data_IF_113936043141
#
_entry.id   IF_113936043141
#
_cell.length_a   1.000
_cell.length_b   1.000
_cell.length_c   1.000
_cell.angle_alpha   90.00
_cell.angle_beta   90.00
_cell.angle_gamma   90.00
#
_symmetry.space_group_name_H-M   'P 1'
#
loop_
_entity.id
_entity.type
_entity.pdbx_description
1 polymer ?
#
# COMPACT_ATOMS: atom_id res chain seq x y z
N UNK A 1 -8.20 -8.53 34.29
CA UNK A 1 -7.31 -7.33 33.12
C UNK A 1 -7.66 -7.46 31.85
N UNK A 2 -8.74 -6.79 31.56
CA UNK A 2 -9.34 -6.38 30.34
C UNK A 2 -8.92 -5.45 29.59
N UNK A 3 -7.53 -5.62 28.36
CA UNK A 3 -7.34 -4.88 27.43
C UNK A 3 -8.51 -4.28 26.42
N UNK A 4 -8.57 -2.90 26.69
CA UNK A 4 -9.66 -2.40 25.22
C UNK A 4 -8.67 -1.48 24.60
N UNK A 5 -8.75 -1.66 23.18
CA UNK A 5 -8.61 -0.62 21.96
C UNK A 5 -9.95 0.20 21.96
N UNK A 6 -9.84 0.99 21.56
CA UNK A 6 -10.71 2.17 21.89
C UNK A 6 -10.33 3.61 20.51
N UNK A 7 -11.01 3.95 20.03
CA UNK A 7 -11.09 4.86 18.70
C UNK A 7 -12.70 5.66 19.05
N UNK A 8 -12.46 6.68 19.64
CA UNK A 8 -13.03 8.00 20.12
C UNK A 8 -13.34 8.29 21.68
N UNK A 9 -13.90 9.40 21.94
CA UNK A 9 -14.70 9.32 23.06
C UNK A 9 -15.90 8.54 23.75
N UNK A 10 -15.01 7.69 25.05
CA UNK A 10 -16.08 6.53 26.03
C UNK A 10 -16.20 7.18 27.11
N UNK A 11 -17.42 7.01 27.92
CA UNK A 11 -18.01 7.65 28.55
C UNK A 11 -17.54 6.27 29.67
N UNK A 12 -16.41 7.24 30.76
CA UNK A 12 -16.43 6.66 32.12
C UNK A 12 -16.23 5.22 32.59
N UNK A 13 -15.34 4.71 32.14
CA UNK A 13 -14.80 2.94 32.66
C UNK A 13 -14.01 3.13 33.53
N UNK A 14 -13.62 4.47 33.80
CA UNK A 14 -12.02 4.42 34.62
C UNK A 14 -12.44 4.00 36.56
N UNK A 15 -13.43 2.97 36.37
CA UNK A 15 -13.41 2.71 38.76
C UNK A 15 -13.27 1.23 38.66
N UNK A 16 -12.57 0.42 37.48
CA UNK A 16 -12.01 -0.84 37.56
C UNK A 16 -10.94 -0.99 37.62
N UNK A 17 -9.73 -0.87 38.80
CA UNK A 17 -8.47 -1.10 38.71
C UNK A 17 -7.72 -1.54 37.61
N UNK A 18 -8.02 -2.31 36.71
CA UNK A 18 -7.78 -3.41 36.11
C UNK A 18 -7.55 -3.43 33.99
N UNK A 19 -8.02 -2.04 33.67
CA UNK A 19 -8.56 -1.32 32.53
C UNK A 19 -7.44 -0.80 31.78
N UNK A 20 -6.29 -1.32 31.31
CA UNK A 20 -5.30 -0.19 30.25
C UNK A 20 -5.92 -0.11 29.32
N UNK A 21 -6.09 1.16 28.86
CA UNK A 21 -6.34 1.84 27.71
C UNK A 21 -5.73 2.51 26.90
N UNK A 22 -5.52 2.46 25.75
CA UNK A 22 -4.63 2.86 24.97
C UNK A 22 -5.73 3.85 23.61
N UNK A 23 -5.19 4.83 23.39
CA UNK A 23 -5.93 5.65 22.48
C UNK A 23 -4.38 5.44 21.23
N UNK A 24 -5.25 5.36 19.80
CA UNK A 24 -5.16 5.19 19.07
C UNK A 24 -5.05 6.56 17.84
N UNK A 25 -5.62 7.71 18.53
CA UNK A 25 -5.94 8.53 17.82
C UNK A 25 -6.95 8.29 16.90
N UNK A 26 -6.65 9.37 15.72
CA UNK A 26 -7.68 8.98 14.42
C UNK A 26 -7.61 8.25 13.52
N UNK A 27 -6.31 7.13 13.68
CA UNK A 27 -5.71 6.13 12.79
C UNK A 27 -6.34 4.82 12.60
N UNK A 28 -7.65 5.09 11.86
CA UNK A 28 -8.31 3.45 11.94
C UNK A 28 -7.80 2.40 11.10
N UNK A 29 -6.28 2.34 10.85
CA UNK A 29 -5.72 1.56 9.86
C UNK A 29 -6.14 -0.03 11.14
N UNK A 30 -6.80 -1.01 10.37
CA UNK A 30 -6.87 -2.22 11.13
C UNK A 30 -5.38 -2.94 11.31
N UNK A 31 -4.49 -2.68 10.43
CA UNK A 31 -2.65 -2.90 10.71
C UNK A 31 -1.99 -2.82 11.84
N UNK A 32 -2.87 -1.09 12.25
CA UNK A 32 -1.82 -0.64 13.40
C UNK A 32 -2.11 -1.48 14.52
N UNK A 33 -3.95 -1.37 14.35
CA UNK A 33 -4.45 -1.83 15.72
C UNK A 33 -4.06 -3.25 15.77
N UNK A 34 -3.76 -4.16 14.99
CA UNK A 34 -3.11 -5.55 14.91
C UNK A 34 -1.72 -5.74 15.47
N UNK A 35 -0.98 -4.64 15.34
CA UNK A 35 0.68 -4.77 15.72
C UNK A 35 0.43 -4.25 16.53
N UNK A 36 -0.50 -3.10 17.29
CA UNK A 36 -0.65 -2.81 18.60
C UNK A 36 -0.96 -3.93 19.36
N UNK A 37 -1.60 -4.78 19.27
CA UNK A 37 -2.27 -5.94 19.63
C UNK A 37 -1.18 -7.11 19.87
N UNK A 38 -0.52 -7.00 19.18
CA UNK A 38 0.68 -8.00 18.86
C UNK A 38 2.17 -8.05 19.88
N UNK A 39 1.96 -6.39 19.76
CA UNK A 39 3.39 -5.95 20.60
C UNK A 39 3.00 -5.95 22.06
N UNK A 40 1.21 -5.46 22.14
CA UNK A 40 0.76 -5.76 23.99
C UNK A 40 1.15 -7.30 24.45
N UNK A 41 0.61 -8.46 23.98
CA UNK A 41 0.57 -9.60 24.02
C UNK A 41 2.12 -9.69 24.34
N UNK A 42 3.21 -9.05 23.73
CA UNK A 42 4.35 -9.57 23.74
C UNK A 42 4.78 -8.84 25.11
N UNK A 43 4.62 -7.03 25.44
CA UNK A 43 5.03 -6.77 26.16
C UNK A 43 4.37 -7.22 27.96
N UNK A 44 3.08 -8.05 27.98
CA UNK A 44 2.36 -8.74 29.10
C UNK A 44 3.19 -10.20 28.91
N UNK A 45 3.70 -10.91 27.72
CA UNK A 45 4.67 -12.20 28.46
C UNK A 45 5.72 -11.69 28.87
N UNK A 46 6.35 -10.78 28.89
CA UNK A 46 8.00 -10.29 29.24
C UNK A 46 7.57 -9.59 31.01
N UNK A 47 6.32 -8.97 31.00
CA UNK A 47 5.98 -8.55 32.43
C UNK A 47 5.78 -9.59 33.60
N UNK A 48 5.23 -10.65 32.57
CA UNK A 48 4.70 -11.97 33.61
C UNK A 48 5.73 -12.63 33.85
N UNK A 49 6.75 -12.86 33.19
CA UNK A 49 7.72 -13.56 33.27
C UNK A 49 8.83 -12.50 34.15
N UNK A 50 9.06 -11.38 34.06
CA UNK A 50 9.84 -10.55 35.35
C UNK A 50 8.56 -9.98 36.47
N UNK A 51 9.05 -10.51 37.48
CA UNK A 51 8.08 -9.60 38.65
C UNK A 51 8.24 -7.79 38.76
N UNK A 52 7.01 -7.42 38.26
CA UNK A 52 7.39 -6.23 37.66
C UNK A 52 6.21 -5.55 38.78
N UNK A 53 7.02 -4.71 39.70
CA UNK A 53 5.76 -4.17 40.65
C UNK A 53 5.70 -2.67 40.10
N UNK A 54 6.39 -2.35 39.34
CA UNK A 54 6.32 -1.04 38.51
C UNK A 54 5.71 -0.62 37.08
N UNK A 55 3.99 0.01 37.78
CA UNK A 55 3.26 0.15 36.44
C UNK A 55 3.99 1.12 35.67
N UNK A 56 4.88 2.05 35.87
CA UNK A 56 5.02 3.32 35.25
C UNK A 56 6.09 2.64 34.16
N UNK A 57 7.00 1.68 34.83
CA UNK A 57 7.76 0.77 33.24
C UNK A 57 6.73 0.24 32.46
N UNK A 58 6.12 -0.38 32.67
CA UNK A 58 5.11 -0.90 31.90
C UNK A 58 4.59 -0.25 31.01
N UNK A 59 4.04 0.97 31.55
CA UNK A 59 3.38 2.20 30.90
C UNK A 59 4.41 2.57 29.59
N UNK A 60 5.76 2.57 30.26
CA UNK A 60 6.62 3.20 29.01
C UNK A 60 7.32 1.89 28.33
N UNK A 61 7.18 0.73 28.57
CA UNK A 61 7.55 -0.48 27.31
C UNK A 61 6.27 -0.50 26.45
N UNK A 62 5.44 -0.51 26.60
CA UNK A 62 3.64 -0.16 25.90
C UNK A 62 3.76 0.70 25.22
N UNK A 63 4.19 2.10 25.27
CA UNK A 63 4.72 3.37 24.51
C UNK A 63 5.91 2.91 23.62
N UNK A 64 6.86 2.47 24.30
CA UNK A 64 8.15 2.47 23.52
C UNK A 64 7.57 1.29 22.30
N UNK A 65 6.62 0.43 22.54
CA UNK A 65 6.53 -0.33 21.40
C UNK A 65 4.91 -0.65 20.37
N UNK A 66 4.45 0.53 21.03
CA UNK A 66 3.10 0.63 20.26
C UNK A 66 3.56 1.96 19.27
N UNK A 67 4.85 2.97 19.71
CA UNK A 67 5.13 3.91 19.10
C UNK A 67 5.99 3.71 17.82
N UNK A 68 5.51 3.84 16.65
CA UNK A 68 6.23 3.57 14.90
C UNK A 68 7.41 4.48 15.42
N UNK A 69 8.67 3.37 14.67
CA UNK A 69 9.88 4.52 15.02
C UNK A 69 9.70 5.76 14.07
N UNK A 70 10.14 6.59 14.33
CA UNK A 70 10.30 7.82 13.09
C UNK A 70 10.39 7.95 12.07
N UNK A 71 11.68 6.93 11.32
CA UNK A 71 11.57 6.43 10.26
C UNK A 71 10.89 5.55 10.02
N UNK A 72 9.72 4.90 10.09
CA UNK A 72 9.02 4.01 10.16
C UNK A 72 7.35 5.18 9.49
N UNK A 73 7.45 6.18 10.26
CA UNK A 73 6.21 7.33 10.70
C UNK A 73 6.62 7.83 9.51
N UNK A 74 7.78 8.56 9.08
CA UNK A 74 8.34 9.11 7.57
C UNK A 74 8.19 8.07 6.67
N UNK A 75 8.50 7.09 6.18
CA UNK A 75 7.90 6.33 5.53
C UNK A 75 6.63 6.14 5.04
N UNK A 76 5.45 6.01 6.19
CA UNK A 76 4.35 5.86 5.83
C UNK A 76 4.15 7.51 5.18
N UNK A 77 4.14 8.34 6.13
CA UNK A 77 4.07 10.07 5.32
C UNK A 77 4.78 10.52 3.91
N UNK A 78 5.62 9.82 3.74
CA UNK A 78 6.31 9.77 2.23
C UNK A 78 5.36 8.83 1.25
N UNK A 79 4.91 7.58 2.01
CA UNK A 79 4.33 6.77 0.99
C UNK A 79 2.25 7.30 0.75
N UNK A 80 1.87 8.04 1.50
CA UNK A 80 0.88 8.95 1.52
C UNK A 80 1.03 9.75 0.60
N UNK A 81 1.61 10.86 0.43
CA UNK A 81 2.33 11.56 -0.28
C UNK A 81 1.96 11.31 -1.35
N UNK A 82 3.16 9.96 -1.95
CA UNK A 82 2.62 9.63 -3.55
C UNK A 82 1.63 9.04 -3.71
N UNK A 83 0.91 8.39 -2.78
CA UNK A 83 -0.43 7.81 -2.95
C UNK A 83 -1.65 9.13 -3.49
N UNK A 84 -1.15 9.88 -2.54
CA UNK A 84 -2.17 11.68 -2.66
C UNK A 84 -1.80 11.96 -4.25
N UNK A 85 -0.62 12.15 -4.82
CA UNK A 85 0.43 12.50 -6.21
C UNK A 85 -0.67 12.04 -6.82
N UNK A 86 -0.27 10.94 -6.96
CA UNK A 86 -0.80 9.70 -7.98
C UNK A 86 -2.34 9.43 -8.36
N UNK A 87 -3.19 9.34 -7.04
CA UNK A 87 -4.54 9.55 -7.05
C UNK A 87 -4.85 10.78 -7.83
N UNK A 88 -3.92 12.06 -7.85
CA UNK A 88 -4.74 13.41 -8.56
C UNK A 88 -3.82 13.33 -10.15
N UNK A 89 -2.92 12.51 -10.13
CA UNK A 89 -2.05 12.40 -11.58
C UNK A 89 -2.38 11.72 -12.96
N UNK A 90 -3.23 10.82 -12.41
CA UNK A 90 -3.44 9.50 -13.09
C UNK A 90 -4.67 9.76 -13.37
N UNK A 91 -5.61 9.30 -14.27
CA UNK A 91 -6.75 8.94 -14.74
C UNK A 91 -7.20 7.50 -14.60
N UNK A 92 -8.49 7.84 -13.77
CA UNK A 92 -9.41 6.42 -13.54
C UNK A 92 -10.53 6.08 -14.09
N UNK A 93 -10.49 5.19 -14.41
CA UNK A 93 -11.65 4.32 -14.30
C UNK A 93 -12.18 3.35 -13.47
N UNK A 94 -13.71 4.00 -12.85
CA UNK A 94 -14.36 3.02 -11.70
C UNK A 94 -14.76 1.82 -13.36
N UNK A 95 -14.61 0.48 -11.96
CA UNK A 95 -16.04 -0.78 -12.24
C UNK A 95 -17.37 -0.67 -13.02
N UNK A 96 -17.80 0.51 -12.96
CA UNK A 96 -19.07 0.59 -13.58
C UNK A 96 -18.64 1.70 -15.13
N UNK A 97 -17.63 2.01 -15.16
CA UNK A 97 -17.41 2.76 -16.14
C UNK A 97 -16.36 1.90 -17.38
N UNK A 98 -16.44 0.50 -17.06
CA UNK A 98 -15.56 -0.45 -17.64
C UNK A 98 -16.94 -1.36 -18.22
N UNK A 99 -18.01 -0.92 -18.96
CA UNK A 99 -18.90 -1.55 -19.33
C UNK A 99 -19.65 -2.41 -18.98
N UNK A 100 -19.13 -3.18 -17.80
CA UNK A 100 -19.33 -4.45 -16.58
C UNK A 100 -18.81 -4.95 -15.36
N UNK A 101 -19.19 -4.48 -14.57
CA UNK A 101 -18.72 -4.54 -13.09
C UNK A 101 -17.93 -6.06 -12.98
N UNK A 102 -18.78 -6.97 -13.98
CA UNK A 102 -18.35 -8.52 -14.00
C UNK A 102 -17.37 -8.56 -14.63
N UNK A 103 -17.17 -7.75 -15.50
CA UNK A 103 -16.05 -7.98 -16.69
C UNK A 103 -14.83 -7.20 -16.16
N UNK A 104 -14.79 -6.50 -15.27
CA UNK A 104 -13.44 -5.91 -14.94
C UNK A 104 -13.20 -6.07 -13.71
N UNK A 105 -13.80 -7.14 -13.16
CA UNK A 105 -14.13 -8.21 -12.10
C UNK A 105 -12.76 -9.64 -12.49
N UNK A 106 -13.37 -10.07 -13.79
CA UNK A 106 -12.80 -11.20 -14.30
C UNK A 106 -11.56 -10.70 -14.74
N UNK A 107 -11.28 -9.65 -15.37
CA UNK A 107 -9.96 -9.23 -15.79
C UNK A 107 -9.45 -9.03 -15.06
N UNK A 108 -9.01 -8.64 -13.69
CA UNK A 108 -8.10 -8.40 -12.46
C UNK A 108 -8.24 -10.17 -11.87
N UNK A 109 -9.28 -10.61 -11.74
CA UNK A 109 -8.59 -12.13 -11.65
C UNK A 109 -7.97 -12.69 -12.37
N UNK A 110 -7.58 -12.39 -13.56
CA UNK A 110 -6.93 -13.07 -14.76
C UNK A 110 -5.35 -12.60 -15.14
N UNK A 111 -5.84 -11.12 -13.91
CA UNK A 111 -4.08 -10.33 -13.99
C UNK A 111 -3.94 -9.99 -15.41
N UNK A 112 -4.66 -9.58 -16.16
CA UNK A 112 -5.10 -8.64 -17.33
C UNK A 112 -5.24 -7.53 -16.82
N UNK A 113 -5.17 -6.89 -15.92
CA UNK A 113 -5.43 -5.38 -15.25
C UNK A 113 -5.30 -5.59 -13.89
N UNK A 114 -4.90 -4.73 -13.50
CA UNK A 114 -4.59 -4.24 -11.69
C UNK A 114 -5.61 -2.91 -11.23
N UNK A 115 -6.18 -3.37 -9.94
CA UNK A 115 -6.82 -1.97 -9.34
C UNK A 115 -6.15 -1.67 -8.13
N UNK A 116 -6.40 -0.51 -7.64
CA UNK A 116 -6.19 0.22 -6.83
C UNK A 116 -7.28 0.47 -5.72
N UNK A 117 -7.66 0.27 -4.73
CA UNK A 117 -8.42 0.46 -3.32
C UNK A 117 -8.42 1.80 -3.17
N UNK A 118 -9.44 2.93 -3.12
CA UNK A 118 -9.94 4.03 -2.67
C UNK A 118 -11.15 4.01 -2.23
N UNK A 119 -11.48 4.25 -0.72
CA UNK A 119 -12.23 4.29 -0.29
C UNK A 119 -13.53 2.90 -0.16
N UNK A 120 -12.78 1.96 -0.68
CA UNK A 120 -12.93 0.48 -0.22
C UNK A 120 -13.72 0.06 -1.58
N UNK A 121 -13.30 0.90 -3.00
CA UNK A 121 -14.12 0.60 -4.11
C UNK A 121 -12.67 0.34 -5.25
N UNK A 122 -12.65 0.15 -6.00
CA UNK A 122 -11.61 -0.78 -7.07
C UNK A 122 -11.73 0.64 -7.85
N UNK A 123 -10.55 1.46 -8.63
CA UNK A 123 -10.08 2.06 -9.39
C UNK A 123 -9.06 1.32 -10.31
N UNK A 124 -9.28 1.78 -11.58
CA UNK A 124 -8.59 1.14 -12.48
C UNK A 124 -7.54 2.31 -13.67
N UNK A 125 -6.34 2.27 -13.32
CA UNK A 125 -5.59 3.44 -14.15
C UNK A 125 -6.23 3.37 -15.50
N UNK A 126 -6.55 4.20 -16.14
CA UNK A 126 -6.69 4.39 -17.75
C UNK A 126 -5.92 4.07 -18.61
N UNK A 127 -4.53 4.00 -18.93
CA UNK A 127 -3.14 3.82 -19.30
C UNK A 127 -4.07 2.49 -19.65
N UNK A 128 -4.16 0.67 -18.44
CA UNK A 128 -4.48 -0.29 -18.89
C UNK A 128 -5.06 -0.29 -20.09
N UNK A 129 -6.14 0.14 -20.46
CA UNK A 129 -6.88 -0.08 -21.83
C UNK A 129 -6.35 0.88 -23.25
N UNK A 130 -7.09 0.37 -23.97
CA UNK A 130 -7.31 0.95 -25.68
C UNK A 130 -8.51 2.28 -25.53
N UNK A 131 -8.38 2.59 -26.88
CA UNK A 131 -9.43 2.89 -27.64
C UNK A 131 -11.13 2.38 -27.33
N UNK A 132 -10.98 1.23 -27.42
CA UNK A 132 -12.05 0.54 -26.88
C UNK A 132 -12.42 -0.17 -26.25
N UNK A 133 -11.75 0.30 -24.13
CA UNK A 133 -12.05 0.20 -23.11
C UNK A 133 -11.29 -1.70 -23.24
N UNK A 134 -10.83 -2.07 -23.87
CA UNK A 134 -10.14 -3.66 -23.65
C UNK A 134 -8.25 -3.55 -23.17
N UNK A 135 -8.82 -4.21 -22.24
CA UNK A 135 -7.13 -4.20 -21.73
C UNK A 135 -6.28 -4.43 -22.72
N UNK A 136 -5.11 -3.72 -22.39
CA UNK A 136 -3.35 -3.53 -23.33
C UNK A 136 -2.76 -4.78 -22.90
N UNK A 137 -2.84 -5.51 -24.17
CA UNK A 137 -1.69 -6.84 -23.57
C UNK A 137 -0.12 -6.60 -22.93
N UNK A 138 0.26 -5.67 -23.28
CA UNK A 138 1.38 -5.47 -22.09
C UNK A 138 1.19 -5.46 -20.78
N UNK A 139 0.51 -5.26 -20.15
CA UNK A 139 -0.37 -4.95 -19.16
C UNK A 139 -0.19 -6.29 -18.49
N UNK A 140 -0.89 -7.02 -19.02
CA UNK A 140 -0.79 -8.60 -18.70
C UNK A 140 0.70 -9.09 -18.07
N UNK A 141 1.09 -9.03 -18.88
CA UNK A 141 2.98 -8.69 -18.99
C UNK A 141 3.74 -8.71 -18.06
N UNK A 142 3.57 -7.02 -17.60
CA UNK A 142 4.06 -6.29 -17.18
C UNK A 142 4.02 -6.86 -15.50
N UNK A 143 2.83 -7.00 -15.30
CA UNK A 143 2.35 -7.90 -13.88
C UNK A 143 2.44 -9.21 -13.74
N UNK A 144 3.01 -9.99 -14.48
CA UNK A 144 3.73 -11.49 -14.13
C UNK A 144 4.78 -11.19 -14.20
N UNK A 145 5.72 -10.20 -14.86
CA UNK A 145 7.45 -9.52 -14.57
C UNK A 145 7.39 -9.27 -13.04
N UNK A 146 6.19 -8.37 -12.31
CA UNK A 146 6.22 -8.07 -11.23
C UNK A 146 6.30 -9.29 -10.26
N UNK A 147 4.90 -10.40 -10.53
CA UNK A 147 4.67 -11.37 -9.87
C UNK A 147 3.44 -10.77 -8.83
N UNK A 148 2.79 -11.89 -8.54
CA UNK A 148 1.13 -11.49 -7.51
C UNK A 148 0.85 -10.75 -6.45
N UNK A 149 2.59 -10.68 -5.85
CA UNK A 149 2.42 -9.95 -4.28
C UNK A 149 2.62 -8.89 -4.20
N UNK A 150 2.77 -8.20 -5.78
CA UNK A 150 3.07 -6.85 -5.76
C UNK A 150 2.23 -6.11 -5.25
N UNK A 151 2.77 -4.61 -4.46
CA UNK A 151 1.39 -3.94 -4.04
C UNK A 151 0.62 -3.19 -5.53
N UNK A 152 -0.11 -3.17 -5.88
CA UNK A 152 -0.59 -2.41 -6.47
C UNK A 152 -0.76 -0.68 -6.64
N UNK A 153 -0.12 0.12 -5.73
CA UNK A 153 0.44 1.15 -5.39
C UNK A 153 1.49 1.33 -6.19
N UNK A 154 2.88 0.61 -5.78
CA UNK A 154 3.78 0.22 -6.20
C UNK A 154 4.04 0.12 -8.29
N UNK A 155 2.60 -0.79 -8.45
CA UNK A 155 2.84 -0.70 -9.70
C UNK A 155 2.36 0.35 -10.51
N UNK A 156 1.50 1.10 -9.70
CA UNK A 156 0.69 2.79 -10.19
C UNK A 156 2.36 3.56 -10.52
N UNK A 157 3.01 3.60 -9.27
CA UNK A 157 4.09 4.43 -9.28
C UNK A 157 5.34 4.22 -10.09
N UNK A 158 5.22 3.14 -10.49
CA UNK A 158 6.13 2.02 -11.45
C UNK A 158 6.07 2.77 -12.86
N UNK A 159 4.31 2.67 -13.41
CA UNK A 159 3.70 3.12 -14.58
C UNK A 159 3.98 4.89 -15.01
N UNK A 160 3.96 5.37 -13.58
CA UNK A 160 3.83 6.93 -14.00
C UNK A 160 5.16 7.72 -13.55
N UNK A 161 6.19 6.60 -13.70
CA UNK A 161 7.46 7.90 -13.04
C UNK A 161 8.41 7.56 -13.69
N UNK A 162 9.37 8.19 -14.51
CA UNK A 162 10.38 8.04 -15.54
C UNK A 162 11.02 6.90 -15.05
N UNK A 163 11.71 6.41 -15.93
CA UNK A 163 12.29 5.06 -15.80
C UNK A 163 13.29 4.69 -16.88
N UNK A 164 14.71 4.88 -15.94
CA UNK A 164 15.80 5.26 -16.78
C UNK A 164 16.00 3.99 -18.45
N UNK A 165 15.51 2.59 -18.29
CA UNK A 165 15.83 1.51 -18.90
C UNK A 165 14.74 1.81 -20.37
N UNK A 166 13.76 3.20 -20.62
CA UNK A 166 12.52 3.74 -21.37
C UNK A 166 13.18 5.39 -21.80
N UNK A 167 14.04 5.05 -23.03
CA UNK A 167 14.48 6.61 -23.50
C UNK A 167 14.24 6.04 -25.22
N UNK A 168 13.55 6.99 -25.58
CA UNK A 168 13.01 6.99 -27.32
C UNK A 168 14.46 7.03 -27.78
N UNK A 169 14.95 6.82 -28.74
CA UNK A 169 15.76 6.77 -29.38
C UNK A 169 16.13 8.18 -30.40
N UNK A 170 15.20 8.50 -30.54
CA UNK A 170 14.85 9.98 -31.05
C UNK A 170 15.25 11.20 -30.23
N UNK A 171 14.97 11.03 -29.30
CA UNK A 171 15.55 12.30 -28.08
C UNK A 171 16.72 12.25 -27.79
N UNK A 172 17.54 13.86 -28.69
CA UNK A 172 18.49 13.76 -28.01
C UNK A 172 18.97 13.82 -27.21
N UNK A 173 18.37 14.47 -25.94
CA UNK A 173 18.62 14.31 -24.68
C UNK A 173 18.34 12.87 -23.74
N UNK A 174 18.61 11.92 -24.67
CA UNK A 174 17.59 10.41 -23.89
C UNK A 174 17.13 10.51 -22.71
N UNK A 175 16.06 11.44 -22.61
CA UNK A 175 15.20 11.67 -21.51
C UNK A 175 14.27 10.32 -20.86
N UNK A 176 14.30 10.02 -19.71
CA UNK A 176 13.73 8.73 -18.91
C UNK A 176 12.46 9.45 -19.62
N UNK A 177 11.78 8.03 -20.05
CA UNK A 177 10.08 8.53 -20.39
C UNK A 177 9.00 7.76 -19.05
N UNK A 178 7.96 7.81 -18.51
CA UNK A 178 6.97 6.86 -17.87
C UNK A 178 6.70 5.88 -18.86
N UNK A 179 6.84 4.45 -17.96
CA UNK A 179 6.01 3.45 -19.06
C UNK A 179 4.58 3.55 -19.40
N UNK A 180 3.93 4.71 -18.86
CA UNK A 180 2.59 4.51 -19.34
C UNK A 180 2.76 5.55 -20.64
N UNK A 181 3.48 6.34 -20.92
CA UNK A 181 3.77 6.66 -21.48
C UNK A 181 4.78 6.25 -23.31
N UNK A 182 5.10 5.29 -23.26
CA UNK A 182 5.74 4.17 -23.91
C UNK A 182 5.04 2.98 -24.18
N UNK A 183 3.43 3.15 -24.16
CA UNK A 183 2.96 1.52 -24.22
C UNK A 183 3.12 1.26 -25.48
N UNK A 184 3.32 2.13 -26.66
CA UNK A 184 3.47 1.60 -28.35
C UNK A 184 4.95 0.65 -28.39
N UNK A 185 5.49 1.12 -27.52
CA UNK A 185 6.94 -0.44 -27.50
C UNK A 185 6.70 -1.16 -26.43
N UNK A 186 5.66 -1.82 -26.27
CA UNK A 186 5.25 -3.28 -25.36
C UNK A 186 6.68 -3.77 -25.03
N UNK A 187 7.74 -4.07 -26.23
CA UNK A 187 8.63 -5.39 -25.88
C UNK A 187 9.91 -4.53 -24.75
N UNK A 188 10.12 -3.54 -24.90
CA UNK A 188 11.01 -2.31 -23.91
C UNK A 188 10.51 -2.36 -22.23
N UNK A 189 8.97 -1.93 -22.72
CA UNK A 189 8.26 -1.62 -21.40
C UNK A 189 8.28 -3.48 -20.72
N UNK A 190 8.27 -4.32 -21.10
CA UNK A 190 8.14 -5.64 -20.53
C UNK A 190 9.77 -5.72 -20.23
N UNK A 191 10.66 -5.60 -20.76
CA UNK A 191 11.91 -5.95 -20.79
C UNK A 191 12.62 -4.97 -19.42
N UNK A 192 11.89 -3.23 -19.14
CA UNK A 192 12.12 -2.68 -17.69
C UNK A 192 11.29 -2.70 -16.54
N UNK A 193 10.27 -3.61 -16.97
CA UNK A 193 9.55 -4.13 -15.68
C UNK A 193 10.40 -5.86 -15.36
N UNK A 194 10.88 -6.64 -16.39
CA UNK A 194 11.92 -7.53 -16.08
C UNK A 194 13.19 -7.40 -14.81
N UNK A 195 13.71 -6.58 -15.70
CA UNK A 195 14.95 -5.89 -14.85
C UNK A 195 14.49 -5.08 -13.57
N UNK A 196 13.65 -4.73 -13.54
CA UNK A 196 12.97 -4.28 -11.56
C UNK A 196 13.16 -5.73 -10.82
N UNK A 197 12.30 -6.90 -11.25
CA UNK A 197 11.86 -7.50 -10.48
C UNK A 197 13.24 -8.41 -9.93
N UNK A 198 14.31 -8.07 -11.20
CA UNK A 198 15.32 -9.33 -10.59
C UNK A 198 16.45 -8.46 -9.79
N UNK A 199 16.12 -7.47 -9.55
CA UNK A 199 17.09 -5.95 -8.76
C UNK A 199 16.49 -6.36 -7.10
N UNK A 200 15.37 -7.39 -7.44
CA UNK A 200 14.76 -7.85 -5.87
C UNK A 200 14.76 -9.18 -5.32
N UNK A 201 15.91 -9.82 -5.81
CA UNK A 201 16.41 -11.22 -5.77
C UNK A 201 17.52 -11.66 -5.17
N UNK A 202 18.62 -10.07 -4.34
CA UNK A 202 19.47 -10.32 -3.97
C UNK A 202 19.69 -10.60 -2.55
#
# INVERSE_FOLDING_TARGET
MHVLLVNGDIPDLAKSGDVVQVDLGDDRSPELSASVGVAFKRALKIVNAAVLSDADRLAELVVGFATPSPDLMKERIERRKTINALTTETEWYSAAQLADAGIARDWKRRSRVFAVSISGKDYYPAYQFDDALQPRPVISRVLKAFGPQTDPWKVVAWFHYPNGWLVRGNDPERRPQAPKDFLDDEEAVVQAANKLGNTYVA
#
